data_IF_289932155621
#
_entry.id   IF_289932155621
#
_cell.length_a   1.000
_cell.length_b   1.000
_cell.length_c   1.000
_cell.angle_alpha   90.00
_cell.angle_beta   90.00
_cell.angle_gamma   90.00
#
_symmetry.space_group_name_H-M   'P 1'
#
loop_
_entity.id
_entity.type
_entity.pdbx_description
1 polymer ?
#
# COMPACT_ATOMS: atom_id res chain seq x y z
N UNK A 1 21.43 13.69 -1.49
CA UNK A 1 19.66 14.18 -1.25
C UNK A 1 18.99 13.86 -2.82
N UNK A 2 19.88 14.33 -3.97
CA UNK A 2 18.79 13.62 -4.65
C UNK A 2 18.58 12.03 -5.09
N UNK A 3 19.49 11.20 -4.76
CA UNK A 3 19.57 9.77 -4.57
C UNK A 3 18.31 9.01 -3.60
N UNK A 4 17.84 10.14 -3.04
CA UNK A 4 17.14 9.57 -1.87
C UNK A 4 15.37 10.20 -2.19
N UNK A 5 15.81 11.01 -3.48
CA UNK A 5 14.40 11.48 -3.89
C UNK A 5 13.22 10.45 -4.51
N UNK A 6 13.80 9.83 -5.38
CA UNK A 6 12.58 8.80 -5.31
C UNK A 6 12.19 7.45 -4.42
N UNK A 7 12.95 7.26 -3.24
CA UNK A 7 12.22 7.06 -2.25
C UNK A 7 11.16 7.51 -1.36
N UNK A 8 11.38 9.15 -1.18
CA UNK A 8 10.77 9.92 -0.55
C UNK A 8 9.37 9.70 -1.25
N UNK A 9 9.44 10.10 -2.84
CA UNK A 9 8.01 10.06 -3.15
C UNK A 9 7.33 8.89 -3.23
N UNK A 10 8.32 7.37 -3.50
CA UNK A 10 7.29 6.31 -3.41
C UNK A 10 6.73 5.97 -1.58
N UNK A 11 7.45 6.81 -0.68
CA UNK A 11 6.42 6.78 0.56
C UNK A 11 5.59 7.23 0.84
N UNK A 12 5.64 8.27 0.27
CA UNK A 12 4.40 9.40 0.35
C UNK A 12 3.56 9.31 -0.80
N UNK A 13 3.47 7.79 -1.24
CA UNK A 13 2.58 7.70 -2.25
C UNK A 13 1.62 5.99 -1.99
N UNK A 14 0.47 5.93 -2.59
CA UNK A 14 0.06 4.91 -2.66
C UNK A 14 0.69 3.20 -2.63
N UNK A 15 1.80 3.49 -3.45
CA UNK A 15 2.91 2.52 -3.73
C UNK A 15 3.11 1.79 -2.41
N UNK A 16 3.71 2.20 -1.39
CA UNK A 16 3.86 1.06 0.00
C UNK A 16 2.82 0.18 0.02
N UNK A 17 1.75 0.52 0.32
CA UNK A 17 0.36 -0.39 0.56
C UNK A 17 0.33 -1.24 -0.12
N UNK A 18 0.25 -0.81 -1.52
CA UNK A 18 -0.05 -1.81 -3.03
C UNK A 18 1.18 -2.57 -3.19
N UNK A 19 1.92 -2.44 -2.88
CA UNK A 19 3.45 -3.46 -3.34
C UNK A 19 3.53 -4.61 -2.10
N UNK A 20 2.89 -4.05 -0.92
CA UNK A 20 3.23 -4.71 0.24
C UNK A 20 1.69 -5.82 0.28
N UNK A 21 0.78 -5.63 -0.21
CA UNK A 21 -0.05 -6.43 -0.47
C UNK A 21 -0.09 -7.05 -1.82
N UNK A 22 0.37 -6.66 -2.75
CA UNK A 22 0.70 -7.61 -3.78
C UNK A 22 2.05 -8.71 -3.53
N UNK A 23 2.89 -8.56 -2.34
CA UNK A 23 3.77 -9.55 -2.19
C UNK A 23 3.23 -10.40 -1.12
N UNK A 24 2.52 -9.85 -0.22
CA UNK A 24 1.65 -10.79 1.02
C UNK A 24 0.58 -11.87 -0.51
N UNK A 25 -0.57 -11.12 -1.32
CA UNK A 25 -0.73 -12.33 -1.89
C UNK A 25 0.14 -13.45 -2.55
N UNK A 26 0.98 -13.39 -3.37
CA UNK A 26 2.10 -13.96 -4.04
C UNK A 26 2.44 -15.27 -3.12
N UNK A 27 2.48 -14.51 -1.34
CA UNK A 27 3.52 -15.59 -0.96
C UNK A 27 2.26 -16.60 -0.25
N UNK A 28 0.48 -16.22 -0.09
CA UNK A 28 -0.31 -16.42 0.29
C UNK A 28 -0.45 -17.43 -0.57
N UNK A 29 -0.94 -17.64 -1.87
CA UNK A 29 -0.76 -18.61 -3.14
C UNK A 29 0.25 -19.93 -2.73
N UNK A 30 1.67 -19.41 -2.36
CA UNK A 30 2.96 -20.47 -2.33
C UNK A 30 3.67 -20.42 -3.18
N UNK A 31 3.62 -19.66 -4.02
CA UNK A 31 4.52 -19.81 -5.44
C UNK A 31 5.19 -18.73 -5.10
N UNK A 32 6.77 -18.56 -4.17
CA UNK A 32 7.31 -17.65 -4.08
C UNK A 32 8.04 -16.76 -5.17
N UNK A 33 8.42 -17.41 -6.38
CA UNK A 33 9.15 -16.18 -7.67
C UNK A 33 7.74 -15.92 -8.61
N UNK A 34 6.56 -16.76 -8.35
CA UNK A 34 5.56 -16.03 -9.43
C UNK A 34 4.32 -15.33 -8.81
N UNK A 35 3.77 -14.11 -9.42
CA UNK A 35 4.92 -13.50 -10.33
C UNK A 35 5.87 -13.10 -9.76
N UNK A 36 7.43 -12.68 -11.25
CA UNK A 36 8.06 -11.87 -10.86
C UNK A 36 7.89 -10.81 -10.05
N UNK A 37 9.30 -10.35 -9.13
CA UNK A 37 9.43 -8.87 -8.46
C UNK A 37 9.25 -7.67 -9.76
N UNK A 38 9.73 -7.84 -11.06
CA UNK A 38 9.59 -6.61 -12.25
C UNK A 38 8.07 -6.48 -12.13
N UNK A 39 7.39 -7.62 -12.40
CA UNK A 39 5.92 -7.70 -12.62
C UNK A 39 5.38 -6.62 -11.54
N UNK A 40 5.16 -7.14 -10.26
CA UNK A 40 4.78 -6.74 -8.60
C UNK A 40 5.15 -5.21 -8.91
N UNK A 41 6.56 -4.94 -9.17
CA UNK A 41 6.56 -3.80 -8.92
C UNK A 41 5.83 -2.89 -10.37
N UNK A 42 6.24 -3.25 -11.22
CA UNK A 42 5.47 -2.64 -12.27
C UNK A 42 3.95 -2.23 -12.26
N UNK A 43 3.05 -3.26 -12.06
CA UNK A 43 2.02 -3.26 -11.44
C UNK A 43 1.41 -2.27 -10.80
N UNK A 44 2.39 -2.33 -9.33
CA UNK A 44 2.26 -1.48 -8.37
C UNK A 44 2.86 -0.36 -8.40
N UNK A 45 3.45 0.16 -9.44
CA UNK A 45 3.50 1.74 -10.09
C UNK A 45 2.68 1.98 -11.19
N UNK A 46 2.01 1.06 -11.73
CA UNK A 46 0.56 1.09 -12.51
C UNK A 46 -0.49 1.48 -11.47
N UNK A 47 -0.83 0.91 -10.38
CA UNK A 47 -2.16 1.06 -9.64
C UNK A 47 -1.38 2.71 -8.99
N UNK A 48 -0.26 2.72 -8.38
CA UNK A 48 0.10 3.84 -8.08
C UNK A 48 -0.58 5.03 -9.26
N UNK A 49 0.03 5.19 -10.18
CA UNK A 49 -0.35 6.25 -10.81
C UNK A 49 -1.84 6.38 -11.10
N UNK A 50 -2.38 5.40 -11.22
CA UNK A 50 -4.06 5.53 -11.26
C UNK A 50 -4.11 5.97 -10.30
N UNK A 51 -4.20 5.56 -8.58
CA UNK A 51 -5.27 5.83 -7.55
C UNK A 51 -4.38 7.73 -7.27
N UNK A 52 -3.24 8.05 -7.91
CA UNK A 52 -2.72 8.83 -7.49
C UNK A 52 -3.09 10.06 -8.37
N UNK A 53 -3.41 9.78 -9.65
CA UNK A 53 -3.71 10.70 -11.04
C UNK A 53 -4.13 12.01 -10.68
N UNK A 54 -5.24 11.79 -9.49
CA UNK A 54 -6.09 13.20 -9.11
C UNK A 54 -5.15 14.20 -8.46
N UNK A 55 -4.44 13.70 -7.31
CA UNK A 55 -3.12 14.39 -7.05
C UNK A 55 -2.45 14.94 -7.73
N UNK A 56 -1.57 14.36 -8.81
CA UNK A 56 -0.76 14.77 -9.91
C UNK A 56 -1.72 15.48 -10.74
N UNK A 57 -2.61 15.34 -11.01
CA UNK A 57 -3.42 16.67 -11.61
C UNK A 57 -3.89 18.57 -10.90
N UNK A 58 -3.94 18.00 -9.75
CA UNK A 58 -4.35 19.25 -8.99
C UNK A 58 -2.56 20.02 -9.07
N UNK A 59 -1.30 19.32 -8.71
CA UNK A 59 -0.74 19.79 -9.08
C UNK A 59 -0.21 20.48 -10.15
N UNK A 60 -0.73 19.75 -10.90
CA UNK A 60 -0.21 20.14 -12.22
C UNK A 60 -1.27 21.92 -12.00
N UNK A 61 -2.47 21.74 -11.81
CA UNK A 61 -3.01 23.03 -12.02
C UNK A 61 -2.45 23.89 -11.30
N UNK A 62 -2.49 23.98 -9.97
CA UNK A 62 -1.98 24.48 -9.02
C UNK A 62 -0.59 25.38 -8.82
N UNK A 63 0.24 24.27 -9.11
CA UNK A 63 1.47 24.70 -8.96
C UNK A 63 2.58 24.40 -10.02
N UNK A 64 2.61 23.52 -10.57
CA UNK A 64 3.33 23.50 -11.96
C UNK A 64 3.34 24.32 -13.12
N UNK A 65 1.97 24.50 -13.50
CA UNK A 65 1.63 24.82 -14.62
C UNK A 65 1.52 26.20 -14.49
N UNK A 66 1.44 27.19 -13.29
CA UNK A 66 1.17 28.97 -12.92
C UNK A 66 3.02 29.12 -12.79
N UNK A 67 3.48 27.88 -12.50
CA UNK A 67 4.99 27.74 -12.20
C UNK A 67 5.41 28.22 -13.44
N UNK A 68 5.37 27.23 -14.37
CA UNK A 68 6.19 27.57 -15.71
C UNK A 68 5.87 28.38 -16.88
N UNK A 69 4.31 28.75 -16.19
CA UNK A 69 4.01 30.42 -17.22
C UNK A 69 4.79 31.62 -16.30
N UNK A 70 5.30 31.64 -15.31
CA UNK A 70 5.78 32.70 -15.02
C UNK A 70 5.11 32.91 -13.66
N UNK A 71 4.18 32.62 -13.39
CA UNK A 71 2.76 33.59 -12.33
C UNK A 71 3.33 33.17 -10.94
N UNK A 72 4.14 32.27 -10.59
CA UNK A 72 3.92 31.97 -9.25
C UNK A 72 5.66 31.41 -8.99
N UNK A 73 5.99 32.33 -8.11
CA UNK A 73 7.38 32.36 -7.39
C UNK A 73 7.78 30.35 -7.11
N UNK A 74 9.02 30.15 -7.27
CA UNK A 74 9.20 28.85 -7.08
C UNK A 74 9.15 28.39 -5.29
N UNK A 75 8.83 29.10 -4.44
CA UNK A 75 8.87 28.54 -3.17
C UNK A 75 6.68 28.44 -2.83
N UNK A 76 6.69 29.61 -3.74
CA UNK A 76 4.94 29.31 -3.85
C UNK A 76 4.26 27.43 -4.25
N UNK A 77 5.11 27.55 -5.74
CA UNK A 77 5.34 26.18 -6.38
C UNK A 77 5.15 25.21 -5.91
N UNK A 78 6.49 25.17 -4.44
CA UNK A 78 6.18 23.73 -3.88
C UNK A 78 5.33 23.65 -2.87
N UNK A 79 5.13 24.95 -2.19
CA UNK A 79 3.74 25.16 -1.28
C UNK A 79 2.77 24.60 -1.36
N UNK A 80 2.03 24.71 -3.37
CA UNK A 80 1.18 24.55 -3.48
C UNK A 80 0.88 23.00 -4.16
N UNK A 81 2.45 22.59 -4.62
CA UNK A 81 2.84 21.13 -4.78
C UNK A 81 2.67 20.14 -3.82
N UNK A 82 2.70 20.57 -2.30
CA UNK A 82 2.86 19.81 -1.17
C UNK A 82 1.39 19.86 -0.69
N UNK A 83 0.59 20.58 -0.76
CA UNK A 83 -0.52 20.59 -0.10
C UNK A 83 -1.65 19.14 -0.61
N UNK A 84 -2.00 19.29 -1.73
CA UNK A 84 -2.65 18.04 -2.55
C UNK A 84 -2.02 16.79 -1.94
N UNK A 85 -0.58 16.79 -1.89
CA UNK A 85 -0.26 15.33 -1.10
C UNK A 85 -0.16 15.20 0.02
N UNK A 86 -0.36 16.29 0.69
CA UNK A 86 -0.27 16.26 2.06
C UNK A 86 -1.81 15.79 2.81
N UNK A 87 -2.67 16.10 1.86
CA UNK A 87 -4.34 16.06 1.78
C UNK A 87 -4.13 14.72 1.50
N UNK A 88 -3.77 14.08 0.95
CA UNK A 88 -3.85 12.54 0.30
C UNK A 88 -3.56 12.03 1.53
N UNK A 89 -2.11 12.08 2.10
CA UNK A 89 -1.64 11.92 3.39
C UNK A 89 -2.60 11.46 4.53
N UNK A 90 -3.31 12.42 4.64
CA UNK A 90 -3.91 12.70 6.52
C UNK A 90 -5.63 12.26 5.88
N UNK A 91 -5.91 11.98 5.20
CA UNK A 91 -6.84 10.73 4.31
C UNK A 91 -6.30 9.69 4.62
N UNK A 92 -5.72 8.69 4.66
CA UNK A 92 -4.93 7.43 4.89
C UNK A 92 -4.83 7.22 5.98
N UNK A 93 -3.75 8.45 6.83
CA UNK A 93 -3.50 8.42 8.50
C UNK A 93 -4.49 8.16 9.61
N UNK A 94 -4.20 7.11 10.08
CA UNK A 94 -5.35 6.80 11.35
C UNK A 94 -4.64 7.88 12.75
N UNK A 95 -5.67 8.40 13.38
CA UNK A 95 -6.04 8.86 14.55
C UNK A 95 -4.65 8.90 15.59
N UNK A 96 -5.02 7.17 16.07
CA UNK A 96 -3.33 6.57 17.01
C UNK A 96 -2.70 7.05 16.32
N UNK A 97 -1.56 6.78 14.88
CA UNK A 97 -0.88 7.11 14.55
C UNK A 97 -0.13 8.39 14.34
N UNK A 98 -0.96 9.16 13.88
CA UNK A 98 -0.68 10.60 13.62
C UNK A 98 -0.45 11.29 15.52
N UNK A 99 -1.44 10.89 16.42
CA UNK A 99 -1.17 11.40 17.86
C UNK A 99 0.04 10.94 18.25
N UNK A 100 0.43 9.62 17.97
CA UNK A 100 2.25 8.90 18.21
C UNK A 100 3.15 9.86 17.57
N UNK A 101 3.00 10.13 16.89
CA UNK A 101 4.34 11.31 16.06
C UNK A 101 4.02 12.76 16.40
N UNK A 102 2.99 12.96 16.77
CA UNK A 102 2.70 14.43 17.38
C UNK A 102 3.41 14.15 19.01
N UNK A 103 2.92 13.25 19.53
CA UNK A 103 3.94 12.83 20.66
C UNK A 103 5.08 12.76 20.94
N UNK A 104 5.74 11.90 20.29
CA UNK A 104 7.15 11.72 19.76
C UNK A 104 8.00 13.42 19.74
N UNK A 105 7.17 13.79 18.62
CA UNK A 105 7.67 15.53 18.53
C UNK A 105 7.12 16.27 19.26
N UNK A 106 7.41 15.79 20.48
CA UNK A 106 6.80 17.21 21.74
C UNK A 106 6.00 18.33 21.05
N UNK A 107 5.22 17.96 20.51
CA UNK A 107 4.74 19.36 19.82
C UNK A 107 3.02 19.59 20.45
N UNK A 108 2.93 20.48 21.01
CA UNK A 108 1.73 21.10 21.58
C UNK A 108 0.96 20.42 21.14
N UNK A 109 -0.43 19.84 21.67
CA UNK A 109 -1.64 19.45 21.16
C UNK A 109 -1.97 20.15 20.16
N UNK A 110 -1.82 19.90 18.50
CA UNK A 110 -2.69 20.88 17.87
C UNK A 110 -4.02 20.51 17.60
N UNK A 111 -4.33 21.64 17.63
CA UNK A 111 -6.25 22.32 17.68
C UNK A 111 -6.51 21.57 16.41
N UNK A 112 -6.47 21.73 15.33
CA UNK A 112 -6.52 21.06 13.88
C UNK A 112 -5.28 20.41 13.58
N UNK A 113 -6.16 18.66 13.08
CA UNK A 113 -4.96 18.32 11.72
C UNK A 113 -3.89 19.13 10.60
N UNK A 114 -4.73 20.28 10.25
CA UNK A 114 -3.85 20.50 9.22
C UNK A 114 -2.70 21.54 10.45
N UNK A 115 -2.63 22.02 11.56
CA UNK A 115 -1.34 22.59 12.39
C UNK A 115 -0.30 21.41 12.37
N UNK A 116 -0.74 20.09 12.26
CA UNK A 116 -0.27 19.12 12.01
C UNK A 116 1.37 19.41 11.33
N UNK A 117 2.48 19.64 11.57
CA UNK A 117 3.60 19.66 10.47
C UNK A 117 3.70 18.39 9.61
N UNK A 118 4.48 18.50 8.16
CA UNK A 118 4.32 17.75 7.33
C UNK A 118 5.22 16.16 8.02
N UNK A 119 6.72 16.67 8.34
CA UNK A 119 7.48 15.96 8.63
C UNK A 119 6.71 15.07 10.14
N UNK A 120 6.11 15.18 10.26
CA UNK A 120 5.17 14.21 11.23
C UNK A 120 4.33 13.54 10.52
N UNK A 121 3.52 14.00 9.73
CA UNK A 121 2.78 13.56 8.97
C UNK A 121 2.84 12.32 8.05
N UNK A 122 4.41 12.47 7.46
CA UNK A 122 4.81 11.48 6.34
C UNK A 122 5.04 10.36 7.08
N UNK A 123 6.12 10.15 8.44
CA UNK A 123 6.32 9.31 9.34
C UNK A 123 5.09 8.07 10.09
N UNK A 124 3.98 8.90 10.44
CA UNK A 124 2.19 8.76 10.92
C UNK A 124 1.86 8.01 9.74
N UNK A 125 2.12 8.22 8.58
CA UNK A 125 1.33 7.77 7.33
C UNK A 125 1.92 6.58 6.87
N UNK A 126 3.46 6.82 6.53
CA UNK A 126 4.10 5.25 6.36
C UNK A 126 3.52 4.11 7.68
N UNK A 127 3.43 4.22 8.71
CA UNK A 127 2.95 3.09 9.95
C UNK A 127 1.36 2.64 9.77
N UNK A 128 0.87 4.24 8.96
CA UNK A 128 -0.57 3.63 8.61
C UNK A 128 -0.99 2.72 8.03
N UNK A 129 -0.08 3.13 6.55
CA UNK A 129 -0.19 2.00 4.86
C UNK A 129 0.60 1.06 5.48
N UNK A 130 1.64 0.80 6.49
CA UNK A 130 2.25 -0.59 6.64
C UNK A 130 0.91 -1.46 7.21
N UNK A 131 0.56 -0.68 8.71
CA UNK A 131 -0.90 -1.47 9.28
C UNK A 131 -1.75 -1.68 8.59
N UNK A 132 -2.28 -1.25 7.28
CA UNK A 132 -3.28 -1.32 6.34
C UNK A 132 -3.05 -2.46 5.37
N UNK A 133 -1.83 -2.26 5.07
CA UNK A 133 -1.28 -3.48 3.82
C UNK A 133 -1.48 -4.90 4.70
N UNK A 134 -0.91 -4.96 5.89
CA UNK A 134 -1.27 -6.29 6.84
C UNK A 134 -2.25 -6.41 7.03
N UNK A 135 -3.13 -5.54 7.24
CA UNK A 135 -4.92 -5.65 7.45
C UNK A 135 -5.20 -6.99 6.34
N UNK A 136 -5.06 -5.88 5.21
CA UNK A 136 -5.91 -6.62 4.18
C UNK A 136 -5.01 -7.98 3.33
N UNK A 137 -3.84 -7.78 3.60
CA UNK A 137 -2.87 -9.14 3.55
C UNK A 137 -3.48 -10.23 4.20
N UNK A 138 -3.70 -9.93 5.60
CA UNK A 138 -4.07 -10.82 6.41
C UNK A 138 -5.41 -11.38 5.83
N UNK A 139 -6.30 -10.62 5.81
CA UNK A 139 -7.40 -11.09 4.83
C UNK A 139 -7.78 -11.70 3.78
N UNK A 140 -6.63 -11.59 3.22
CA UNK A 140 -6.49 -12.22 1.77
C UNK A 140 -6.13 -13.74 1.86
N UNK A 141 -4.79 -13.82 3.14
CA UNK A 141 -4.32 -14.75 3.39
C UNK A 141 -4.92 -16.01 4.03
N UNK A 142 -5.90 -15.38 4.39
CA UNK A 142 -7.47 -16.55 5.82
C UNK A 142 -7.88 -17.88 4.54
N UNK A 143 -8.07 -17.08 3.31
CA UNK A 143 -9.10 -18.55 2.27
C UNK A 143 -7.43 -19.51 2.37
N UNK A 144 -6.59 -19.14 1.92
CA UNK A 144 -5.52 -19.90 1.58
C UNK A 144 -4.44 -20.74 2.65
N UNK A 145 -4.76 -20.29 3.82
CA UNK A 145 -4.80 -20.80 5.21
C UNK A 145 -5.64 -22.08 5.73
N UNK A 146 -6.75 -21.29 5.05
CA UNK A 146 -7.79 -22.79 5.24
C UNK A 146 -7.71 -24.17 4.40
N UNK A 147 -7.15 -24.06 3.46
CA UNK A 147 -7.31 -24.81 2.47
C UNK A 147 -5.93 -25.59 3.06
N UNK A 148 -4.94 -24.89 3.40
CA UNK A 148 -3.49 -25.56 3.74
C UNK A 148 -3.46 -26.26 5.34
N UNK A 149 -4.99 -25.94 5.95
CA UNK A 149 -5.37 -26.47 6.96
C UNK A 149 -6.11 -27.89 7.29
N UNK A 150 -6.66 -27.98 5.88
CA UNK A 150 -7.71 -29.19 5.62
C UNK A 150 -6.94 -30.46 4.94
N UNK A 151 -5.85 -29.50 3.86
CA UNK A 151 -5.07 -30.37 3.61
C UNK A 151 -3.97 -31.09 4.37
N UNK A 152 -3.57 -30.60 5.21
CA UNK A 152 -2.64 -30.99 6.33
C UNK A 152 -3.05 -32.34 6.94
N UNK A 153 -4.09 -31.53 7.22
CA UNK A 153 -5.54 -32.40 8.23
C UNK A 153 -5.75 -34.02 7.49
N UNK A 154 -6.07 -33.91 6.47
CA UNK A 154 -6.42 -35.39 5.62
C UNK A 154 -4.68 -35.89 5.25
N UNK A 155 -4.01 -35.48 5.27
CA UNK A 155 -2.57 -36.30 4.67
C UNK A 155 -2.42 -37.17 6.04
N UNK A 156 -2.22 -36.23 7.39
CA UNK A 156 -2.26 -36.91 8.36
C UNK A 156 -2.80 -37.87 9.05
N UNK A 157 -4.48 -37.97 8.83
CA UNK A 157 -5.21 -38.65 8.84
C UNK A 157 -4.90 -40.09 7.98
N UNK A 158 -4.38 -39.77 6.49
CA UNK A 158 -4.07 -40.74 6.24
C UNK A 158 -2.82 -41.48 6.13
N UNK A 159 -2.06 -40.72 7.41
CA UNK A 159 -0.28 -42.03 7.73
C UNK A 159 0.56 -41.12 7.38
N UNK A 160 0.42 -40.00 6.27
CA UNK A 160 1.28 -39.66 4.97
C UNK A 160 2.09 -38.09 5.82
N UNK A 161 2.72 -38.41 6.97
CA UNK A 161 3.30 -37.24 7.38
C UNK A 161 4.61 -36.73 6.34
N UNK A 162 4.87 -38.04 5.79
CA UNK A 162 6.44 -37.48 4.99
C UNK A 162 6.13 -36.23 4.27
N UNK A 163 5.07 -36.07 3.27
CA UNK A 163 4.43 -35.09 2.56
C UNK A 163 3.89 -34.05 2.72
N UNK A 164 5.42 -33.05 1.89
CA UNK A 164 4.92 -31.42 2.64
C UNK A 164 3.31 -31.05 1.94
N UNK A 165 2.94 -30.64 3.01
CA UNK A 165 1.31 -30.52 3.09
C UNK A 165 1.35 -28.73 1.86
N UNK A 166 2.15 -28.05 1.77
CA UNK A 166 1.97 -27.13 0.94
C UNK A 166 2.12 -27.43 -0.24
N UNK A 167 2.97 -28.14 -0.68
CA UNK A 167 3.25 -28.69 -2.06
C UNK A 167 1.34 -29.26 -2.57
N UNK A 168 0.76 -29.90 -1.67
CA UNK A 168 -0.37 -30.61 -2.66
C UNK A 168 -1.32 -29.58 -2.25
N UNK A 169 -1.26 -28.97 -1.23
CA UNK A 169 -2.71 -27.48 -2.04
C UNK A 169 -2.44 -26.62 -2.42
N UNK A 170 -0.80 -26.30 -3.26
CA UNK A 170 -1.03 -25.59 -3.83
C UNK A 170 -1.84 -25.42 -5.30
N UNK A 171 -1.93 -26.47 -6.13
CA UNK A 171 -3.18 -26.84 -6.99
C UNK A 171 -4.37 -26.33 -6.95
N UNK A 172 -4.83 -26.47 -5.59
CA UNK A 172 -6.23 -25.95 -5.02
C UNK A 172 -5.98 -24.44 -4.49
N UNK A 173 -5.47 -23.83 -4.33
CA UNK A 173 -4.78 -22.70 -4.09
C UNK A 173 -4.93 -21.72 -4.83
N UNK A 174 -3.95 -22.39 -6.12
CA UNK A 174 -4.31 -21.73 -7.33
C UNK A 174 -5.76 -21.96 -8.23
N UNK A 175 -6.33 -22.93 -8.02
CA UNK A 175 -7.62 -23.22 -8.73
C UNK A 175 -8.77 -22.41 -7.85
N UNK A 176 -8.76 -21.93 -6.41
CA UNK A 176 -9.66 -20.84 -5.82
C UNK A 176 -9.34 -19.60 -6.20
N UNK A 177 -8.06 -19.02 -6.41
CA UNK A 177 -7.86 -17.87 -6.88
C UNK A 177 -8.19 -17.90 -8.44
N UNK A 178 -7.95 -18.65 -9.24
CA UNK A 178 -8.73 -18.37 -10.44
C UNK A 178 -10.11 -18.24 -10.43
N UNK A 179 -10.84 -19.33 -10.38
CA UNK A 179 -11.88 -19.09 -9.64
C UNK A 179 -13.31 -18.10 -9.13
N UNK A 180 -12.51 -17.97 -8.40
CA UNK A 180 -12.82 -16.56 -7.81
C UNK A 180 -12.40 -15.14 -8.47
N UNK A 181 -11.89 -15.08 -9.73
CA UNK A 181 -11.04 -14.05 -10.27
C UNK A 181 -10.58 -13.38 -9.28
N UNK A 182 -9.60 -13.85 -8.55
CA UNK A 182 -8.71 -13.57 -7.66
C UNK A 182 -8.00 -12.11 -7.96
N UNK A 183 -7.28 -12.03 -8.94
CA UNK A 183 -6.68 -10.52 -9.57
C UNK A 183 -7.60 -9.58 -9.85
N UNK A 184 -8.90 -9.87 -10.30
CA UNK A 184 -10.00 -8.80 -10.46
C UNK A 184 -10.56 -7.91 -8.79
N UNK A 185 -10.51 -9.07 -8.16
CA UNK A 185 -10.94 -8.52 -6.56
C UNK A 185 -9.91 -7.72 -5.86
N UNK A 186 -8.78 -8.55 -5.83
CA UNK A 186 -7.69 -7.75 -5.46
C UNK A 186 -7.44 -5.88 -5.93
N UNK A 187 -7.37 -6.20 -7.31
CA UNK A 187 -7.03 -4.77 -7.80
C UNK A 187 -8.36 -3.62 -7.57
N UNK A 188 -9.61 -4.36 -7.55
CA UNK A 188 -10.72 -3.31 -6.82
C UNK A 188 -10.98 -3.50 -5.26
N UNK A 189 -10.50 -4.42 -4.68
CA UNK A 189 -10.03 -4.30 -3.14
C UNK A 189 -8.60 -2.74 -2.87
N UNK A 190 -7.49 -2.92 -3.34
CA UNK A 190 -6.90 -2.17 -3.71
C UNK A 190 -7.14 -0.81 -4.03
N UNK A 191 -7.30 -0.32 -5.19
CA UNK A 191 -8.43 0.68 -5.09
C UNK A 191 -9.52 1.46 -4.62
N UNK A 192 -10.13 0.76 -4.06
CA UNK A 192 -11.54 1.47 -3.45
C UNK A 192 -10.29 1.32 -2.47
N UNK A 193 -9.62 0.82 -1.43
CA UNK A 193 -9.12 1.21 -0.06
C UNK A 193 -8.00 2.49 0.18
N UNK A 194 -8.26 3.39 -0.66
CA UNK A 194 -7.70 4.68 -0.91
C UNK A 194 -8.96 5.69 -1.27
N UNK A 195 -10.37 5.46 -1.41
CA UNK A 195 -11.58 6.07 -1.45
C UNK A 195 -12.14 6.72 -0.29
#
# INVERSE_FOLDING_TARGET
VLSLAPAFLIMVTAFTRIIIVLSLIRNAIGVPQLPPNTVLIGLALFLTFFVMAPVAQQIEREAYGPFTDGRISQAEAYSKAEAPVRTFMLRQVREKDLALFVYLARLDQPKTIDEVPTYVVVPAFIISELKTAFQMGFMIFVPFLVIDLVVSTILMSMGMMMLPPVLISLPFKILLFVMVDGWYLLMRALVLSFN
#
